data_IF_112109069929
#
_entry.id   IF_112109069929
#
_cell.length_a   1.000
_cell.length_b   1.000
_cell.length_c   1.000
_cell.angle_alpha   90.00
_cell.angle_beta   90.00
_cell.angle_gamma   90.00
#
_symmetry.space_group_name_H-M   'P 1'
#
loop_
_entity.id
_entity.type
_entity.pdbx_description
1 polymer ?
#
# COMPACT_ATOMS: atom_id res chain seq x y z
N UNK A 1 -12.14 -15.71 -11.09
CA UNK A 1 -11.73 -14.33 -10.56
C UNK A 1 -11.22 -13.44 -12.19
N UNK A 2 -11.76 -12.13 -11.69
CA UNK A 2 -11.12 -11.08 -12.76
C UNK A 2 -10.02 -10.89 -12.15
N UNK A 3 -8.80 -10.91 -12.99
CA UNK A 3 -7.16 -10.39 -12.35
C UNK A 3 -7.41 -8.92 -12.28
N UNK A 4 -7.19 -8.81 -10.94
CA UNK A 4 -7.12 -7.29 -10.58
C UNK A 4 -5.34 -6.66 -11.14
N UNK A 5 -6.27 -5.51 -12.03
CA UNK A 5 -5.48 -4.45 -12.45
C UNK A 5 -4.72 -3.78 -11.76
N UNK A 6 -3.11 -3.42 -12.54
CA UNK A 6 -2.53 -2.16 -11.70
C UNK A 6 -3.00 -1.32 -11.12
N UNK A 7 -3.93 -0.93 -12.14
CA UNK A 7 -4.48 0.75 -12.03
C UNK A 7 -5.63 0.62 -11.11
N UNK A 8 -6.65 -0.62 -11.00
CA UNK A 8 -7.43 -0.59 -9.81
C UNK A 8 -6.80 -1.21 -8.01
N UNK A 9 -5.73 -1.73 -8.13
CA UNK A 9 -5.00 -1.73 -6.61
C UNK A 9 -4.57 -0.07 -6.35
N UNK A 10 -4.02 0.45 -7.47
CA UNK A 10 -3.77 2.24 -7.09
C UNK A 10 -4.83 2.71 -6.63
N UNK A 11 -5.56 2.92 -7.37
CA UNK A 11 -7.31 3.51 -7.08
C UNK A 11 -7.72 3.55 -5.53
N UNK A 12 -7.26 1.66 -5.24
CA UNK A 12 -7.91 1.42 -4.11
C UNK A 12 -6.78 1.98 -2.60
N UNK A 13 -5.70 2.03 -3.45
CA UNK A 13 -4.23 2.70 -2.16
C UNK A 13 -4.33 3.86 -1.74
N UNK A 14 -5.17 4.55 -3.15
CA UNK A 14 -5.39 6.12 -3.09
C UNK A 14 -6.68 6.39 -1.88
N UNK A 15 -7.48 5.62 -2.22
CA UNK A 15 -8.68 5.67 -1.06
C UNK A 15 -8.44 5.17 0.33
N UNK A 16 -7.38 3.99 0.22
CA UNK A 16 -7.04 4.10 2.04
C UNK A 16 -5.86 5.03 2.86
N UNK A 17 -5.54 6.27 1.79
CA UNK A 17 -4.85 6.93 1.62
C UNK A 17 -5.58 8.17 2.77
N UNK A 18 -6.26 8.55 1.85
CA UNK A 18 -7.41 9.46 2.18
C UNK A 18 -8.07 9.28 3.40
N UNK A 19 -8.42 7.94 3.28
CA UNK A 19 -9.09 7.43 5.14
C UNK A 19 -7.97 7.40 5.96
N UNK A 20 -6.99 7.27 5.90
CA UNK A 20 -5.67 7.46 6.94
C UNK A 20 -5.12 8.58 7.03
N UNK A 21 -5.39 9.68 6.15
CA UNK A 21 -5.15 10.71 6.21
C UNK A 21 -6.07 12.04 6.86
N UNK A 22 -7.22 11.52 6.87
CA UNK A 22 -8.55 11.99 7.46
C UNK A 22 -8.71 11.56 8.95
N UNK A 23 -8.24 10.51 9.48
CA UNK A 23 -7.93 9.97 10.60
C UNK A 23 -6.58 10.39 11.37
N UNK A 24 -5.71 10.70 10.50
CA UNK A 24 -4.26 10.93 11.34
C UNK A 24 -3.69 9.29 11.61
N UNK A 25 -3.72 8.92 10.73
CA UNK A 25 -3.13 7.51 10.86
C UNK A 25 -1.90 7.19 9.81
N UNK A 26 -0.90 6.21 10.30
CA UNK A 26 -0.19 6.05 9.72
C UNK A 26 0.30 4.22 9.32
N UNK A 27 -0.08 3.85 7.46
CA UNK A 27 0.18 2.61 7.41
C UNK A 27 1.66 2.06 7.69
N UNK A 28 1.71 0.62 7.94
CA UNK A 28 3.06 -0.41 8.02
C UNK A 28 2.43 -1.68 7.06
N UNK A 29 3.31 -1.78 6.14
CA UNK A 29 2.64 -3.33 5.25
C UNK A 29 3.74 -4.41 5.84
N UNK A 30 3.74 -5.58 6.00
CA UNK A 30 4.22 -6.77 6.02
C UNK A 30 3.93 -7.92 5.42
N UNK A 31 5.07 -7.91 4.39
CA UNK A 31 4.79 -8.92 3.05
C UNK A 31 5.57 -10.21 2.84
N UNK A 32 5.12 -11.02 1.97
CA UNK A 32 5.51 -12.27 2.03
C UNK A 32 5.17 -12.64 0.83
N UNK A 33 4.69 -13.07 0.28
CA UNK A 33 3.89 -13.79 -1.22
C UNK A 33 3.82 -12.61 -2.29
N UNK A 34 3.38 -11.66 -1.81
CA UNK A 34 2.98 -10.43 -2.41
C UNK A 34 4.22 -9.64 -2.80
N UNK A 35 5.73 -10.20 -2.23
CA UNK A 35 6.83 -9.44 -2.87
C UNK A 35 6.85 -7.83 -2.95
N UNK A 36 6.31 -6.90 -1.96
CA UNK A 36 6.43 -5.33 -1.93
C UNK A 36 5.20 -5.07 -2.74
N UNK A 37 4.47 -5.58 -3.68
CA UNK A 37 3.24 -5.36 -4.51
C UNK A 37 2.30 -4.00 -3.40
N UNK A 38 2.15 -4.83 -2.07
CA UNK A 38 1.08 -3.73 -1.27
C UNK A 38 1.74 -2.13 -1.43
N UNK A 39 3.32 -2.10 -0.55
CA UNK A 39 4.04 -1.19 -0.57
C UNK A 39 4.08 -0.54 -1.95
N UNK A 40 3.98 -1.18 -3.25
CA UNK A 40 4.03 -0.65 -4.30
C UNK A 40 3.03 0.43 -4.85
N UNK A 41 1.65 -0.31 -4.63
CA UNK A 41 0.59 0.74 -4.61
C UNK A 41 0.69 1.40 -4.04
N UNK A 42 0.82 1.29 -2.40
CA UNK A 42 0.94 2.53 -1.70
C UNK A 42 2.07 3.58 -2.12
N UNK A 43 2.87 3.33 -2.36
CA UNK A 43 4.24 4.11 -2.71
C UNK A 43 3.94 5.07 -4.09
N UNK A 44 3.06 4.26 -5.01
CA UNK A 44 2.93 4.78 -6.51
C UNK A 44 2.18 5.81 -6.15
N UNK A 45 0.92 6.42 -4.81
CA UNK A 45 0.42 7.36 -4.76
C UNK A 45 1.66 8.88 -4.57
N UNK A 46 1.75 9.74 -5.26
CA UNK A 46 1.95 11.01 -5.21
C UNK A 46 2.00 11.54 -3.42
N UNK A 47 2.58 12.10 -2.97
CA UNK A 47 2.41 12.25 -1.35
C UNK A 47 2.19 11.17 -0.12
N UNK A 48 2.37 9.81 -0.40
CA UNK A 48 2.20 9.02 0.10
C UNK A 48 3.06 8.84 2.04
N UNK A 49 4.19 9.28 1.20
CA UNK A 49 4.90 9.77 2.94
C UNK A 49 3.96 10.02 3.76
N UNK A 50 3.26 11.07 3.13
CA UNK A 50 2.33 11.29 5.02
C UNK A 50 1.71 10.31 5.49
N UNK A 51 1.43 9.57 4.80
CA UNK A 51 0.84 8.23 5.54
C UNK A 51 0.70 7.24 5.53
N UNK A 52 2.09 6.19 4.48
CA UNK A 52 2.70 5.30 4.24
C UNK A 52 4.16 5.57 5.07
N UNK A 53 4.41 4.70 6.25
CA UNK A 53 5.33 4.85 7.03
C UNK A 53 6.48 4.27 6.69
N UNK A 54 6.36 2.52 6.22
CA UNK A 54 7.42 1.62 6.02
C UNK A 54 6.43 0.46 5.40
N UNK A 55 7.51 -0.65 4.89
CA UNK A 55 7.37 -1.75 4.47
C UNK A 55 8.61 -2.69 4.87
N UNK A 56 7.73 -4.08 5.23
CA UNK A 56 8.69 -5.03 5.67
C UNK A 56 8.46 -6.55 4.31
N UNK A 57 9.35 -6.79 4.02
CA UNK A 57 9.19 -8.08 2.55
C UNK A 57 9.80 -9.03 3.59
N UNK A 58 9.36 -10.18 4.11
CA UNK A 58 9.81 -11.16 5.01
C UNK A 58 9.50 -12.51 3.66
N UNK A 59 10.23 -13.28 3.01
CA UNK A 59 10.03 -14.60 2.50
C UNK A 59 9.95 -15.54 3.31
N UNK A 60 10.83 -15.58 4.28
CA UNK A 60 11.69 -17.16 5.14
C UNK A 60 12.09 -16.47 6.50
N UNK A 61 11.64 -17.89 7.35
CA UNK A 61 12.34 -17.21 8.42
C UNK A 61 13.43 -17.27 8.91
#
# INVERSE_FOLDING_TARGET
MSASDQSSLEALAAEVGEQLLANGERLATAESCTGGWVGQCATAIAGSSRWFERGFVTYSN
#
